data_IF_871442295588
#
_entry.id   IF_871442295588
#
_cell.length_a   1.000
_cell.length_b   1.000
_cell.length_c   1.000
_cell.angle_alpha   90.00
_cell.angle_beta   90.00
_cell.angle_gamma   90.00
#
_symmetry.space_group_name_H-M   'P 1'
#
loop_
_entity.id
_entity.type
_entity.pdbx_description
1 polymer ?
#
# COMPACT_ATOMS: atom_id res chain seq x y z
N UNK A 1 9.31 -17.95 10.13
CA UNK A 1 8.44 -16.30 9.74
C UNK A 1 7.49 -16.03 10.79
N UNK A 2 6.73 -15.28 11.45
CA UNK A 2 6.01 -14.81 12.11
C UNK A 2 4.55 -14.58 11.88
N UNK A 3 3.51 -14.99 12.00
CA UNK A 3 2.19 -14.57 11.21
C UNK A 3 1.84 -13.01 11.14
N UNK A 4 1.85 -12.50 10.63
CA UNK A 4 1.86 -10.89 10.54
C UNK A 4 0.49 -10.36 11.12
N UNK A 5 -0.83 -11.47 10.86
CA UNK A 5 -2.14 -11.56 11.19
C UNK A 5 -2.58 -11.92 12.67
N UNK A 6 -1.55 -12.28 13.29
CA UNK A 6 -2.27 -12.48 14.70
C UNK A 6 -2.61 -11.47 15.77
N UNK A 7 -2.09 -10.06 15.28
CA UNK A 7 -2.78 -9.23 16.55
C UNK A 7 -3.89 -8.28 15.64
N UNK A 8 -4.39 -8.73 14.56
CA UNK A 8 -5.67 -8.12 13.94
C UNK A 8 -7.27 -9.12 14.21
N UNK A 9 -8.63 -8.46 14.49
CA UNK A 9 -9.09 -9.26 14.33
C UNK A 9 -10.13 -9.09 12.98
N UNK A 10 -10.25 -8.12 12.38
CA UNK A 10 -10.75 -7.96 11.14
C UNK A 10 -9.61 -7.39 10.55
N UNK A 11 -8.87 -7.94 9.59
CA UNK A 11 -7.56 -7.04 9.15
C UNK A 11 -7.59 -7.43 7.35
N UNK A 12 -7.39 -5.87 7.34
CA UNK A 12 -7.53 -5.22 5.74
C UNK A 12 -5.58 -5.60 5.18
N UNK A 13 -5.75 -6.45 3.91
CA UNK A 13 -4.41 -6.37 3.76
C UNK A 13 -4.24 -6.08 2.37
N UNK A 14 -3.44 -5.05 1.88
CA UNK A 14 -2.46 -5.05 0.45
C UNK A 14 -1.42 -5.35 0.05
N UNK A 15 -0.91 -6.29 -0.43
CA UNK A 15 0.36 -6.68 -1.14
C UNK A 15 0.29 -5.73 -2.55
N UNK A 16 1.92 -5.55 -2.49
CA UNK A 16 2.53 -4.13 -3.68
C UNK A 16 3.93 -4.90 -4.36
N UNK A 17 3.36 -5.17 -4.78
CA UNK A 17 4.77 -5.63 -5.79
C UNK A 17 5.62 -4.22 -6.06
N UNK A 18 6.78 -3.91 -5.80
CA UNK A 18 7.71 -3.11 -6.08
C UNK A 18 8.65 -3.08 -6.98
N UNK A 19 9.11 -2.15 -7.55
CA UNK A 19 9.93 -2.01 -9.03
C UNK A 19 9.36 -2.25 -10.12
N UNK A 20 9.81 -1.09 -10.93
CA UNK A 20 9.92 -1.21 -12.92
C UNK A 20 10.50 -2.17 -13.61
N UNK A 21 11.64 -3.31 -12.69
CA UNK A 21 11.87 -4.06 -13.42
C UNK A 21 11.81 -5.66 -12.51
N UNK A 22 11.58 -7.03 -13.21
CA UNK A 22 10.00 -8.06 -12.29
C UNK A 22 11.76 -8.54 -12.49
N UNK A 23 13.02 -8.56 -13.00
CA UNK A 23 13.66 -9.97 -13.20
C UNK A 23 15.26 -9.52 -12.57
N UNK A 24 15.91 -10.66 -11.67
CA UNK A 24 17.12 -10.31 -11.43
C UNK A 24 18.41 -10.28 -12.56
N UNK A 25 19.37 -10.36 -12.13
CA UNK A 25 20.47 -10.39 -13.13
C UNK A 25 21.24 -11.90 -13.43
N UNK A 26 20.40 -12.84 -12.72
CA UNK A 26 21.12 -14.14 -12.77
C UNK A 26 19.41 -14.97 -13.66
N UNK A 27 18.28 -13.92 -13.53
CA UNK A 27 17.25 -14.93 -14.77
C UNK A 27 17.59 -15.01 -15.85
N UNK A 28 17.58 -16.35 -16.54
CA UNK A 28 17.70 -16.88 -17.56
C UNK A 28 16.60 -15.68 -18.88
N UNK A 29 16.61 -16.10 -20.04
CA UNK A 29 16.64 -14.98 -21.01
C UNK A 29 15.11 -15.71 -21.44
N UNK A 30 14.38 -16.73 -20.96
CA UNK A 30 12.65 -16.56 -20.83
C UNK A 30 12.18 -15.97 -19.79
N UNK A 31 12.51 -16.17 -18.97
CA UNK A 31 12.40 -15.33 -17.49
C UNK A 31 11.92 -13.98 -17.72
N UNK A 32 13.78 -13.52 -18.14
CA UNK A 32 13.90 -12.07 -18.49
C UNK A 32 12.40 -11.54 -19.53
N UNK A 33 12.54 -12.00 -20.51
CA UNK A 33 11.58 -11.78 -21.48
C UNK A 33 9.82 -11.92 -20.99
N UNK A 34 9.43 -12.24 -20.46
CA UNK A 34 8.33 -12.99 -19.51
C UNK A 34 8.24 -12.06 -18.53
N UNK A 35 9.25 -11.46 -17.79
CA UNK A 35 9.66 -10.32 -16.83
C UNK A 35 9.17 -8.89 -17.24
N UNK A 36 9.75 -8.53 -18.10
CA UNK A 36 9.64 -7.70 -19.02
C UNK A 36 8.31 -7.37 -19.85
N UNK A 37 7.74 -8.58 -20.48
CA UNK A 37 6.25 -8.44 -20.94
C UNK A 37 5.14 -8.43 -19.62
N UNK A 38 5.57 -8.64 -18.60
CA UNK A 38 4.73 -8.47 -17.35
C UNK A 38 4.58 -7.19 -16.96
N UNK A 39 5.97 -6.16 -16.84
CA UNK A 39 5.96 -5.27 -16.57
C UNK A 39 5.52 -4.38 -17.48
N UNK A 40 5.83 -4.37 -18.58
CA UNK A 40 5.08 -3.53 -19.48
C UNK A 40 3.61 -3.60 -20.01
N UNK A 41 2.98 -4.80 -19.42
CA UNK A 41 1.41 -5.03 -19.64
C UNK A 41 0.66 -4.49 -18.47
N UNK A 42 1.21 -4.18 -17.28
CA UNK A 42 0.80 -3.61 -15.96
C UNK A 42 1.59 -1.95 -15.85
N UNK A 43 1.33 -2.38 -14.69
CA UNK A 43 1.69 -0.47 -14.00
C UNK A 43 3.16 -0.66 -13.54
N UNK A 44 3.59 -1.62 -13.63
CA UNK A 44 4.50 -1.82 -13.24
C UNK A 44 5.91 -1.32 -13.83
N UNK A 45 5.72 -1.46 -14.99
CA UNK A 45 7.30 -0.72 -15.75
C UNK A 45 7.22 1.05 -15.55
N UNK A 46 5.89 1.88 -15.88
CA UNK A 46 5.46 2.96 -15.53
C UNK A 46 5.49 3.87 -14.20
N UNK A 47 5.51 3.07 -12.92
CA UNK A 47 5.02 3.97 -11.53
C UNK A 47 6.03 2.46 -11.01
N UNK A 48 6.17 1.31 -11.53
CA UNK A 48 7.28 0.44 -9.92
C UNK A 48 6.12 0.00 -8.98
N UNK A 49 5.05 0.11 -9.18
CA UNK A 49 3.91 -0.34 -8.72
C UNK A 49 3.00 -1.31 -8.94
N UNK A 50 2.58 -2.63 -8.72
CA UNK A 50 1.74 -3.82 -8.95
C UNK A 50 0.42 -3.86 -8.12
N UNK A 51 -0.61 -4.23 -7.90
CA UNK A 51 -1.28 -4.52 -6.84
C UNK A 51 -1.37 -5.81 -7.14
N UNK A 52 -0.74 -7.23 -6.16
CA UNK A 52 -0.68 -8.32 -6.40
C UNK A 52 -1.84 -9.11 -5.84
N UNK A 53 -2.31 -8.57 -4.77
CA UNK A 53 -3.22 -9.29 -3.53
C UNK A 53 -4.09 -7.80 -3.14
N UNK A 54 -5.31 -8.37 -2.50
CA UNK A 54 -6.06 -7.34 -1.44
C UNK A 54 -6.92 -8.56 -1.33
N UNK A 55 -6.77 -8.34 0.47
CA UNK A 55 -7.79 -8.81 1.48
C UNK A 55 -8.37 -7.38 2.15
N UNK A 56 -9.98 -7.68 2.09
CA UNK A 56 -10.53 -6.55 2.43
C UNK A 56 -11.42 -7.04 3.30
N UNK A 57 -12.04 -6.58 4.71
CA UNK A 57 -13.03 -6.98 5.92
C UNK A 57 -14.52 -6.12 5.33
N UNK A 58 -15.19 -6.79 4.65
CA UNK A 58 -16.61 -6.22 4.80
C UNK A 58 -17.43 -5.89 5.64
N UNK A 59 -17.32 -5.01 6.26
CA UNK A 59 -18.41 -4.11 7.04
C UNK A 59 -20.04 -4.58 6.98
N UNK A 60 -20.91 -4.53 5.63
CA UNK A 60 -21.70 -5.36 5.90
C UNK A 60 -22.11 -6.60 5.98
N UNK A 61 -21.23 -7.39 5.00
CA UNK A 61 -21.49 -8.78 5.16
C UNK A 61 -20.56 -9.43 6.43
N UNK A 62 -19.90 -8.63 7.18
CA UNK A 62 -19.09 -9.12 7.95
C UNK A 62 -17.97 -10.19 7.64
N UNK A 63 -17.51 -10.42 6.58
CA UNK A 63 -16.64 -11.29 6.22
C UNK A 63 -15.66 -10.94 5.11
N UNK A 64 -14.22 -11.27 5.00
CA UNK A 64 -13.04 -11.35 4.05
C UNK A 64 -13.17 -11.49 2.95
N UNK A 65 -13.11 -10.72 2.41
CA UNK A 65 -13.49 -10.47 0.91
C UNK A 65 -11.88 -10.39 -0.04
N UNK A 66 -11.11 -11.71 -0.76
CA UNK A 66 -10.19 -11.77 -1.04
C UNK A 66 -9.98 -10.97 -3.13
N UNK A 67 -9.49 -10.60 -3.20
CA UNK A 67 -9.03 -10.03 -4.68
C UNK A 67 -7.58 -10.28 -4.97
N UNK A 68 -7.79 -11.04 -6.04
CA UNK A 68 -6.36 -11.58 -6.63
C UNK A 68 -5.67 -10.72 -7.40
N UNK A 69 -4.53 -11.24 -7.91
CA UNK A 69 -3.63 -10.38 -8.84
C UNK A 69 -4.38 -10.13 -10.26
N UNK A 70 -5.73 -10.20 -10.69
CA UNK A 70 -6.15 -10.29 -11.84
C UNK A 70 -6.62 -8.39 -11.74
N UNK A 71 -6.99 -8.37 -10.59
CA UNK A 71 -7.33 -7.09 -10.28
C UNK A 71 -6.25 -5.86 -10.63
N UNK A 72 -5.04 -6.29 -10.19
CA UNK A 72 -3.99 -5.07 -10.10
C UNK A 72 -3.39 -5.07 -11.65
N UNK A 73 -3.71 -6.62 -12.44
CA UNK A 73 -3.33 -6.44 -13.86
C UNK A 73 -4.19 -5.76 -14.80
N UNK A 74 -5.11 -5.32 -14.50
CA UNK A 74 -6.54 -4.86 -15.06
C UNK A 74 -6.24 -3.12 -14.62
N UNK A 75 -5.83 -2.65 -13.48
CA UNK A 75 -5.38 -1.05 -13.41
C UNK A 75 -4.44 -0.64 -14.74
N UNK A 76 -4.76 0.49 -14.54
CA UNK A 76 -3.76 2.00 -15.76
C UNK A 76 -3.13 2.62 -14.49
N UNK A 77 -2.28 3.27 -14.99
CA UNK A 77 -1.45 3.93 -14.45
C UNK A 77 -2.50 5.34 -13.69
N UNK A 78 -3.77 5.92 -14.63
CA UNK A 78 -4.57 6.86 -14.14
C UNK A 78 -5.78 6.18 -13.45
N UNK A 79 -5.98 4.98 -12.77
CA UNK A 79 -6.86 4.68 -11.76
C UNK A 79 -6.06 4.01 -10.38
N UNK A 80 -4.66 3.56 -10.83
CA UNK A 80 -3.65 2.88 -9.52
C UNK A 80 -4.17 4.30 -8.89
N UNK A 81 -3.81 5.69 -8.65
CA UNK A 81 -3.61 5.70 -7.12
C UNK A 81 -5.46 6.17 -6.52
N UNK A 82 -6.25 5.77 -7.35
CA UNK A 82 -7.54 5.86 -6.84
C UNK A 82 -7.78 4.25 -6.14
N UNK A 83 -6.96 3.09 -6.38
CA UNK A 83 -7.33 2.00 -6.01
C UNK A 83 -6.40 1.77 -4.78
N UNK A 84 -5.16 2.37 -4.80
CA UNK A 84 -4.53 2.59 -3.63
C UNK A 84 -5.37 2.88 -2.53
N UNK A 85 -5.83 4.37 -2.70
CA UNK A 85 -6.21 5.00 -1.67
C UNK A 85 -7.62 4.44 -1.05
N UNK A 86 -8.13 3.77 -2.02
CA UNK A 86 -9.38 2.70 -1.80
C UNK A 86 -9.21 1.58 -1.05
N UNK A 87 -8.04 1.16 -0.65
CA UNK A 87 -7.68 0.16 -0.07
C UNK A 87 -7.80 0.65 1.34
N UNK A 88 -8.03 2.06 1.98
CA UNK A 88 -8.09 2.30 3.49
C UNK A 88 -9.64 3.00 3.65
N UNK A 89 -10.01 3.06 2.89
CA UNK A 89 -11.39 2.83 3.24
C UNK A 89 -12.13 2.12 4.65
N UNK A 90 -12.00 1.56 4.86
CA UNK A 90 -12.45 0.91 5.96
C UNK A 90 -11.98 1.47 7.30
N UNK A 91 -10.82 2.53 7.15
CA UNK A 91 -10.51 3.51 8.27
C UNK A 91 -10.59 4.52 8.15
N UNK A 92 -11.61 5.13 7.38
CA UNK A 92 -11.93 6.41 6.87
C UNK A 92 -13.86 6.85 7.41
N UNK A 93 -13.61 7.70 7.94
CA UNK A 93 -14.82 8.25 9.07
C UNK A 93 -16.37 7.91 8.82
N UNK A 94 -17.13 7.87 9.61
CA UNK A 94 -18.77 7.37 9.65
C UNK A 94 -19.73 8.35 8.26
N UNK A 95 -19.03 8.26 7.03
CA UNK A 95 -20.61 8.17 5.56
C UNK A 95 -20.65 6.87 6.13
N UNK A 96 -19.64 5.86 6.34
CA UNK A 96 -20.02 4.25 6.29
C UNK A 96 -20.45 3.63 7.12
N UNK A 97 -21.60 4.26 7.97
CA UNK A 97 -22.33 3.11 8.80
C UNK A 97 -23.79 3.07 7.36
N UNK A 98 -22.99 1.30 6.80
CA UNK A 98 -24.28 0.78 6.12
C UNK A 98 -23.84 1.37 4.79
N UNK A 99 -23.59 2.03 4.02
CA UNK A 99 -23.40 2.64 3.02
C UNK A 99 -22.74 0.93 2.07
N UNK A 100 -24.08 0.83 0.43
CA UNK A 100 -23.52 0.08 -0.16
C UNK A 100 -23.01 1.01 -1.67
N UNK A 101 -21.89 0.74 -1.61
CA UNK A 101 -21.67 1.28 -2.88
C UNK A 101 -21.71 0.21 -4.31
N UNK A 102 -22.66 0.98 -5.21
CA UNK A 102 -22.78 -0.32 -6.65
C UNK A 102 -21.83 -0.01 -7.42
N UNK A 103 -21.15 0.55 -7.31
CA UNK A 103 -19.23 0.76 -8.14
C UNK A 103 -18.52 1.00 -7.63
N UNK A 104 -17.59 0.81 -8.30
CA UNK A 104 -15.83 1.69 -7.79
C UNK A 104 -15.51 3.32 -7.90
N UNK A 105 -16.39 3.85 -9.13
CA UNK A 105 -16.55 5.13 -9.42
C UNK A 105 -17.72 6.18 -8.33
N UNK A 106 -18.59 5.39 -8.30
CA UNK A 106 -19.48 6.25 -6.82
C UNK A 106 -18.16 5.88 -5.67
N UNK A 107 -17.98 5.18 -5.27
CA UNK A 107 -16.88 4.82 -4.32
C UNK A 107 -15.70 5.63 -4.34
N UNK A 108 -15.40 6.04 -5.51
CA UNK A 108 -14.38 7.22 -5.52
C UNK A 108 -14.80 8.73 -5.11
N UNK A 109 -16.31 9.25 -5.91
CA UNK A 109 -16.91 10.56 -5.48
C UNK A 109 -16.75 10.50 -4.22
N UNK A 110 -16.59 9.36 -3.96
CA UNK A 110 -17.53 9.67 -2.31
C UNK A 110 -16.42 9.93 -1.16
N UNK A 111 -15.50 8.94 -1.71
CA UNK A 111 -14.42 9.06 -0.46
C UNK A 111 -13.27 10.22 -1.19
N UNK A 112 -13.01 9.73 -2.24
CA UNK A 112 -11.71 10.77 -2.55
C UNK A 112 -12.01 12.76 -2.91
N UNK A 113 -13.67 12.74 -2.81
CA UNK A 113 -13.76 14.35 -2.64
C UNK A 113 -14.25 14.64 -1.55
N UNK A 114 -14.02 14.03 -0.85
CA UNK A 114 -14.18 14.74 0.95
C UNK A 114 -13.37 14.59 1.67
N UNK A 115 -13.10 15.89 2.38
CA UNK A 115 -12.30 16.06 3.38
C UNK A 115 -12.12 15.15 4.56
N UNK A 116 -10.91 14.70 4.43
CA UNK A 116 -10.68 13.66 5.52
C UNK A 116 -10.78 13.96 6.89
N UNK A 117 -11.14 12.81 7.95
CA UNK A 117 -11.06 13.71 9.00
C UNK A 117 -9.72 13.91 9.68
N UNK A 118 -9.43 14.42 11.09
CA UNK A 118 -7.75 14.61 11.74
C UNK A 118 -7.67 13.14 11.72
N UNK A 119 -8.61 12.30 12.38
CA UNK A 119 -7.86 10.66 12.37
C UNK A 119 -7.25 10.10 11.11
N UNK A 120 -8.23 10.61 9.76
CA UNK A 120 -7.56 9.52 8.57
C UNK A 120 -6.32 10.49 8.27
N UNK A 121 -6.07 11.56 8.72
CA UNK A 121 -4.90 12.27 7.92
C UNK A 121 -3.90 12.01 9.42
N UNK A 122 -4.04 12.08 10.29
CA UNK A 122 -3.14 11.53 11.34
C UNK A 122 -2.74 9.91 11.06
N UNK A 123 -3.42 9.27 10.76
CA UNK A 123 -2.92 7.48 10.09
C UNK A 123 -2.36 7.63 8.85
N UNK A 124 -2.97 8.48 7.72
CA UNK A 124 -1.90 8.86 6.48
C UNK A 124 -0.85 9.15 6.64
N UNK A 125 -0.49 10.06 7.80
CA UNK A 125 0.45 10.48 8.47
C UNK A 125 1.92 9.86 8.81
N UNK A 126 1.04 9.24 9.47
CA UNK A 126 1.88 7.67 10.39
C UNK A 126 2.15 6.66 9.60
N UNK A 127 1.36 6.41 8.17
CA UNK A 127 1.81 5.59 7.20
C UNK A 127 2.88 6.35 6.34
N UNK A 128 2.82 7.12 6.21
CA UNK A 128 4.21 7.97 5.38
C UNK A 128 5.48 8.33 6.08
N UNK A 129 5.52 8.04 7.34
CA UNK A 129 6.45 8.50 8.38
C UNK A 129 7.23 6.51 8.33
N UNK A 130 6.12 5.77 8.49
CA UNK A 130 6.99 4.08 8.10
C UNK A 130 7.39 3.83 6.51
N UNK A 131 6.95 4.65 5.63
CA UNK A 131 7.17 4.36 4.30
C UNK A 131 8.04 5.03 4.07
N UNK A 132 8.27 6.30 4.81
CA UNK A 132 9.78 7.08 4.82
C UNK A 132 10.86 6.50 5.26
N UNK A 133 10.77 5.59 6.42
CA UNK A 133 11.79 5.10 7.17
C UNK A 133 12.32 3.77 6.69
N UNK A 134 11.30 3.27 5.94
CA UNK A 134 11.20 1.90 5.39
C UNK A 134 12.74 2.57 3.97
N UNK A 135 11.70 3.69 3.20
CA UNK A 135 12.74 4.31 1.86
C UNK A 135 14.31 4.32 2.54
N UNK A 136 14.18 5.16 3.44
CA UNK A 136 15.25 5.34 4.15
C UNK A 136 16.36 4.43 4.60
N UNK A 137 15.62 3.25 4.91
CA UNK A 137 16.86 1.63 5.47
C UNK A 137 17.23 0.86 3.81
N UNK A 138 16.14 0.89 3.22
CA UNK A 138 16.44 0.55 2.01
C UNK A 138 17.75 1.50 0.68
N UNK A 139 17.38 2.55 1.17
CA UNK A 139 18.57 3.52 0.55
C UNK A 139 19.78 3.09 1.12
N UNK A 140 19.91 3.42 2.36
CA UNK A 140 21.52 2.67 3.33
C UNK A 140 21.61 1.31 3.31
N UNK A 141 20.90 0.51 3.14
CA UNK A 141 21.19 -0.44 2.60
C UNK A 141 22.32 -1.57 1.63
N UNK A 142 22.15 -0.47 0.81
CA UNK A 142 22.60 -1.17 -0.83
C UNK A 142 22.83 -2.30 -1.32
N UNK A 143 21.23 -2.65 -1.54
CA UNK A 143 20.51 -3.69 -1.71
C UNK A 143 20.24 -3.54 -3.67
N UNK A 144 19.94 -4.51 -3.79
CA UNK A 144 18.80 -4.56 -4.94
C UNK A 144 17.87 -5.72 -4.55
N UNK A 145 16.79 -4.89 -4.79
CA UNK A 145 15.36 -6.17 -4.36
C UNK A 145 14.43 -6.33 -5.02
N UNK A 146 14.36 -7.33 -5.84
CA UNK A 146 13.46 -8.17 -7.40
C UNK A 146 12.84 -8.18 -6.78
N UNK A 147 10.91 -7.80 -7.26
CA UNK A 147 9.84 -8.84 -6.52
C UNK A 147 9.95 -8.83 -5.57
N UNK A 148 9.87 -8.49 -4.49
CA UNK A 148 9.39 -8.13 -3.16
C UNK A 148 7.80 -7.04 -3.27
N UNK A 149 7.44 -7.73 -2.20
CA UNK A 149 6.11 -6.66 -2.03
C UNK A 149 6.17 -5.61 -0.39
N UNK A 150 5.36 -4.88 -0.23
CA UNK A 150 5.08 -3.91 0.63
C UNK A 150 3.71 -4.25 0.80
N UNK A 151 3.07 -5.24 1.95
CA UNK A 151 2.41 -5.71 2.81
C UNK A 151 2.24 -4.96 3.42
N UNK A 152 1.43 -4.03 3.57
CA UNK A 152 0.22 -2.90 4.71
C UNK A 152 -0.54 -3.11 4.89
N UNK A 153 -0.64 -3.75 6.60
CA UNK A 153 -2.24 -4.38 6.76
C UNK A 153 -2.67 -3.12 8.37
N UNK A 154 -4.06 -3.56 7.98
CA UNK A 154 -4.58 -2.53 9.04
C UNK A 154 -5.90 -3.20 9.49
N UNK A 155 -6.15 -2.65 10.64
CA UNK A 155 -7.31 -3.30 11.10
C UNK A 155 -8.80 -2.58 10.83
N UNK A 156 -10.22 -3.01 10.81
CA UNK A 156 -11.19 -2.62 10.47
C UNK A 156 -11.71 -1.36 11.89
N UNK A 157 -11.96 -0.82 11.70
CA UNK A 157 -12.36 0.40 13.30
C UNK A 157 -13.46 1.05 13.23
N UNK A 158 -13.92 1.57 14.00
CA UNK A 158 -14.67 2.57 14.60
C UNK A 158 -14.22 3.78 14.99
N UNK A 159 -13.99 4.68 13.88
CA UNK A 159 -13.39 6.03 14.05
C UNK A 159 -13.52 6.45 15.31
N UNK A 160 -14.50 6.82 16.20
CA UNK A 160 -15.12 7.27 17.54
C UNK A 160 -14.64 6.67 18.60
N UNK A 161 -14.21 5.30 18.42
CA UNK A 161 -14.13 4.46 19.35
C UNK A 161 -12.44 4.94 19.53
N UNK A 162 -11.65 4.96 18.45
CA UNK A 162 -9.96 5.20 18.45
C UNK A 162 -9.53 6.45 19.09
N UNK A 163 -10.71 7.56 18.21
CA UNK A 163 -10.60 8.74 18.64
C UNK A 163 -10.50 9.04 19.79
N UNK A 164 -11.63 8.12 20.88
CA UNK A 164 -11.94 8.35 22.30
C UNK A 164 -10.39 7.29 23.09
N UNK A 165 -9.82 6.33 22.56
CA UNK A 165 -8.91 5.76 23.31
C UNK A 165 -7.84 6.37 23.00
N UNK A 166 -7.59 6.92 21.91
CA UNK A 166 -6.06 8.04 21.82
C UNK A 166 -6.61 9.45 22.89
N UNK A 167 -7.70 9.67 22.78
CA UNK A 167 -8.03 10.77 23.98
C UNK A 167 -7.58 10.49 25.37
N UNK A 168 -7.87 9.16 25.79
CA UNK A 168 -7.47 8.67 27.24
C UNK A 168 -5.82 8.18 27.44
N UNK A 169 -5.51 8.24 26.27
CA UNK A 169 -4.01 7.58 26.31
C UNK A 169 -2.90 8.11 25.12
N UNK A 170 -2.64 9.51 25.32
CA UNK A 170 -2.29 10.02 23.74
C UNK A 170 -0.81 9.61 23.42
N UNK A 171 0.10 8.95 24.69
CA UNK A 171 1.44 8.67 24.18
C UNK A 171 1.58 7.59 24.04
N UNK A 172 0.35 6.48 24.74
CA UNK A 172 0.73 5.39 23.93
C UNK A 172 -0.33 4.73 22.82
N UNK A 173 -1.00 6.03 22.31
CA UNK A 173 -1.89 5.47 21.18
C UNK A 173 -1.16 5.05 20.05
N UNK A 174 -1.30 4.05 19.43
CA UNK A 174 -0.89 3.72 18.38
C UNK A 174 -2.29 3.58 17.24
N UNK A 175 -1.61 3.61 15.85
CA UNK A 175 -2.67 3.48 14.70
C UNK A 175 -2.73 1.73 14.28
N UNK A 176 -3.43 1.35 14.40
CA UNK A 176 -3.79 0.07 14.14
C UNK A 176 -3.44 -0.54 12.45
N UNK A 177 -2.12 -0.37 12.72
CA UNK A 177 -1.87 -0.77 10.73
C UNK A 177 -0.25 -1.32 11.20
N UNK A 178 0.44 -1.87 10.47
CA UNK A 178 1.48 -2.23 10.04
C UNK A 178 2.00 -2.28 8.66
N UNK A 179 3.41 -2.42 8.20
CA UNK A 179 3.81 -2.35 6.89
C UNK A 179 5.14 -3.11 7.12
N UNK A 180 4.80 -3.99 6.39
CA UNK A 180 6.50 -5.28 5.99
C UNK A 180 6.73 -5.32 4.35
N UNK A 181 7.86 -4.94 4.73
CA UNK A 181 8.74 -5.18 2.89
C UNK A 181 8.73 -7.06 2.90
N UNK A 182 8.00 -7.89 2.22
CA UNK A 182 8.16 -9.19 2.03
C UNK A 182 8.87 -10.01 0.90
N UNK A 183 9.07 -10.83 0.75
CA UNK A 183 9.32 -11.52 -0.57
C UNK A 183 10.77 -11.17 -1.26
N UNK A 184 11.73 -11.67 -0.34
CA UNK A 184 13.16 -11.42 -0.24
C UNK A 184 14.25 -12.32 -1.23
N UNK A 185 13.77 -13.39 -2.04
CA UNK A 185 14.25 -14.31 -2.65
C UNK A 185 15.10 -14.18 -4.13
N UNK A 186 14.70 -12.61 -4.61
CA UNK A 186 15.31 -12.09 -5.43
C UNK A 186 16.24 -11.15 -5.33
N UNK A 187 16.64 -11.28 -3.64
CA UNK A 187 17.27 -9.71 -3.23
C UNK A 187 18.64 -10.16 -2.74
N UNK A 188 19.60 -9.23 -2.85
CA UNK A 188 21.01 -9.05 -2.79
C UNK A 188 21.78 -8.10 -2.39
N UNK A 189 22.72 -7.82 -1.51
CA UNK A 189 23.23 -6.77 -1.24
C UNK A 189 24.69 -6.46 -2.56
N UNK A 190 24.73 -5.51 -2.63
CA UNK A 190 25.72 -4.73 -3.54
C UNK A 190 26.69 -3.96 -3.34
N UNK A 191 27.74 -3.81 -4.14
CA UNK A 191 29.02 -2.63 -4.41
C UNK A 191 28.34 -1.25 -3.48
N UNK A 192 28.73 -0.45 -2.34
CA UNK A 192 27.82 1.02 -2.60
C UNK A 192 27.74 2.02 -3.39
N UNK A 193 28.96 2.00 -4.34
CA UNK A 193 29.19 2.60 -5.44
C UNK A 193 28.12 2.62 -6.78
N UNK A 194 28.03 1.37 -6.67
CA UNK A 194 26.84 0.97 -7.68
C UNK A 194 25.22 2.05 -7.55
N UNK A 195 25.20 2.72 -6.44
CA UNK A 195 23.35 3.70 -5.76
C UNK A 195 22.77 2.46 -5.72
N UNK A 196 21.93 3.58 -5.13
CA UNK A 196 20.51 2.80 -4.42
C UNK A 196 19.27 1.87 -5.88
N UNK A 197 18.72 1.35 -5.21
CA UNK A 197 18.24 0.37 -6.65
C UNK A 197 16.54 1.91 -6.67
N UNK A 198 17.15 1.91 -7.93
CA UNK A 198 16.35 2.95 -8.70
C UNK A 198 15.02 2.18 -8.90
N UNK A 199 14.70 1.27 -9.87
CA UNK A 199 13.75 0.07 -9.90
C UNK A 199 12.80 0.33 -8.52
N UNK A 200 13.06 0.03 -7.31
CA UNK A 200 12.60 -0.25 -5.94
C UNK A 200 12.23 1.36 -5.72
N UNK A 201 12.85 2.00 -5.73
CA UNK A 201 13.01 3.65 -5.26
C UNK A 201 11.44 4.00 -5.82
N UNK A 202 11.51 3.97 -7.28
CA UNK A 202 10.65 4.29 -8.31
C UNK A 202 9.12 3.66 -7.76
N UNK A 203 9.04 2.96 -7.35
CA UNK A 203 7.89 2.32 -6.90
C UNK A 203 7.38 3.15 -5.05
N UNK A 204 8.22 2.70 -4.42
CA UNK A 204 8.05 3.55 -3.15
C UNK A 204 7.68 4.83 -3.30
N UNK A 205 8.62 5.73 -3.96
CA UNK A 205 8.33 7.00 -4.17
C UNK A 205 7.05 7.37 -4.22
N UNK A 206 6.76 6.48 -5.68
CA UNK A 206 5.39 6.91 -6.35
C UNK A 206 4.03 6.09 -4.92
N UNK A 207 4.03 5.61 -4.40
CA UNK A 207 3.42 5.25 -2.86
C UNK A 207 3.04 6.54 -2.10
N UNK A 208 4.23 7.29 -1.75
CA UNK A 208 4.30 8.46 -1.52
C UNK A 208 3.95 9.33 -2.14
N UNK A 209 4.03 9.90 -3.27
CA UNK A 209 3.05 11.02 -4.02
C UNK A 209 2.09 10.83 -3.95
N UNK A 210 1.39 9.18 -4.06
CA UNK A 210 0.16 9.34 -4.29
C UNK A 210 -0.98 9.93 -3.09
N UNK A 211 -0.14 9.29 -1.54
CA UNK A 211 -0.82 9.69 -0.51
C UNK A 211 -0.44 10.97 -0.29
N UNK A 212 0.67 11.71 -0.40
CA UNK A 212 0.68 13.23 -0.16
C UNK A 212 -0.43 13.72 -1.29
N UNK A 213 -0.24 13.61 -2.42
CA UNK A 213 -0.90 14.35 -3.21
C UNK A 213 -2.50 13.98 -2.88
N UNK A 214 -3.43 13.05 -2.23
CA UNK A 214 -4.43 13.31 -1.29
C UNK A 214 -4.84 14.14 -0.42
N UNK A 215 -3.62 13.93 0.48
CA UNK A 215 -3.74 14.81 1.65
C UNK A 215 -3.36 16.34 1.57
N UNK A 216 -2.66 17.36 0.11
CA UNK A 216 -2.13 18.19 -0.29
C UNK A 216 -3.15 18.70 -0.91
N UNK A 217 -4.08 17.74 -1.70
CA UNK A 217 -5.90 18.07 -1.69
C UNK A 217 -6.73 18.59 -1.22
N UNK A 218 -6.20 18.83 0.30
CA UNK A 218 -7.28 19.13 1.67
C UNK A 218 -6.29 19.89 2.14
N UNK A 219 -4.99 20.46 1.57
CA UNK A 219 -4.40 21.29 2.42
C UNK A 219 -4.08 20.61 3.93
N UNK A 220 -3.68 19.64 4.15
CA UNK A 220 -3.21 18.54 5.14
C UNK A 220 -1.91 18.53 5.99
N UNK A 221 -0.75 18.68 4.33
CA UNK A 221 0.16 19.08 4.41
C UNK A 221 0.87 19.90 4.05
#
# INVERSE_FOLDING_TARGET
>A
MQNLLTNYHNPNVIDIKLGTKLYDDYADEMKKQKMISLANNTTSAATGIQISALQIFDKPEQKIKKIGKTYGKMLTVENLPHALLRFFYNITEPVYKNSIYSNEEELDKNFLNREPSNYTVGFFKAILAQIYELRDAVYNSHTRIVGSSLCIIYETIEVAREVERRCQNPNEYYYPFSIHLIDFAHSYFVDPNMGEDQSFMTGINNIIVIIENYLKTFNKI
#
